data_IF_185520650609
#
_entry.id   IF_185520650609
#
_cell.length_a   1.000
_cell.length_b   1.000
_cell.length_c   1.000
_cell.angle_alpha   90.00
_cell.angle_beta   90.00
_cell.angle_gamma   90.00
#
_symmetry.space_group_name_H-M   'P 1'
#
loop_
_entity.id
_entity.type
_entity.pdbx_description
1 polymer ?
#
# COMPACT_ATOMS: atom_id res chain seq x y z
N UNK A 1 -18.00 -25.08 -45.19
CA UNK A 1 -18.17 -25.23 -43.64
C UNK A 1 -17.63 -24.21 -42.83
N UNK A 2 -18.36 -23.09 -42.57
CA UNK A 2 -17.74 -21.55 -42.07
C UNK A 2 -17.67 -22.40 -40.22
N UNK A 3 -16.85 -22.00 -39.84
CA UNK A 3 -16.40 -21.26 -38.43
C UNK A 3 -17.06 -20.93 -37.75
N UNK A 4 -18.03 -21.04 -36.66
CA UNK A 4 -18.43 -20.60 -35.80
C UNK A 4 -17.15 -20.13 -34.97
N UNK A 5 -16.96 -18.83 -34.81
CA UNK A 5 -16.29 -18.22 -33.37
C UNK A 5 -17.16 -18.14 -32.60
N UNK A 6 -16.67 -19.08 -31.34
CA UNK A 6 -17.59 -18.61 -29.96
C UNK A 6 -16.77 -17.54 -29.06
N UNK A 7 -17.69 -16.58 -29.21
CA UNK A 7 -17.28 -15.63 -28.13
C UNK A 7 -17.87 -16.22 -27.02
N UNK A 8 -16.48 -15.99 -26.23
CA UNK A 8 -16.57 -16.04 -24.63
C UNK A 8 -16.73 -14.91 -24.16
N UNK A 9 -18.08 -14.62 -23.76
CA UNK A 9 -18.42 -13.50 -22.99
C UNK A 9 -18.03 -13.70 -21.83
N UNK A 10 -17.29 -13.08 -21.39
CA UNK A 10 -16.24 -13.09 -20.07
C UNK A 10 -17.18 -12.21 -19.06
N UNK A 11 -17.69 -13.12 -17.84
CA UNK A 11 -18.48 -12.80 -17.21
C UNK A 11 -18.00 -10.98 -16.50
N UNK A 12 -19.16 -9.95 -16.59
CA UNK A 12 -18.61 -9.05 -15.82
C UNK A 12 -17.83 -9.33 -14.39
N UNK A 13 -16.71 -9.15 -14.38
CA UNK A 13 -15.65 -8.74 -13.09
C UNK A 13 -16.75 -7.87 -11.92
N UNK A 14 -16.85 -8.59 -10.95
CA UNK A 14 -17.55 -7.78 -10.02
C UNK A 14 -16.83 -6.26 -9.51
N UNK A 15 -17.67 -5.79 -9.32
CA UNK A 15 -17.62 -4.42 -9.03
C UNK A 15 -16.75 -4.28 -7.32
N UNK A 16 -15.33 -4.25 -7.12
CA UNK A 16 -14.66 -4.21 -6.17
C UNK A 16 -15.61 -3.26 -5.40
N UNK A 17 -15.82 -3.72 -3.80
CA UNK A 17 -16.49 -2.85 -3.25
C UNK A 17 -15.26 -2.12 -2.42
N UNK A 18 -15.19 -0.67 -2.54
CA UNK A 18 -13.99 0.30 -2.08
C UNK A 18 -14.38 0.79 -0.98
N UNK A 19 -15.11 -0.29 0.35
CA UNK A 19 -15.20 0.50 1.54
C UNK A 19 -14.75 -0.84 2.37
N UNK A 20 -13.84 -0.26 3.19
CA UNK A 20 -12.76 -1.33 4.40
C UNK A 20 -13.39 -0.54 5.30
N UNK A 21 -13.42 -1.62 6.44
CA UNK A 21 -13.84 -1.04 7.78
C UNK A 21 -12.99 -1.96 9.23
N UNK A 22 -11.88 -2.70 8.46
CA UNK A 22 -10.83 -3.37 9.18
C UNK A 22 -10.91 -4.37 10.17
N UNK A 23 -12.30 -4.68 10.51
CA UNK A 23 -12.84 -5.60 11.69
C UNK A 23 -12.42 -7.01 11.19
N UNK A 24 -12.29 -7.79 9.81
CA UNK A 24 -11.67 -9.15 10.05
C UNK A 24 -10.37 -9.27 9.14
N UNK A 25 -9.47 -9.87 9.78
CA UNK A 25 -8.30 -10.11 9.92
C UNK A 25 -8.03 -12.33 9.21
N UNK A 26 -7.36 -12.13 8.25
CA UNK A 26 -6.56 -13.67 8.49
C UNK A 26 -5.45 -14.05 9.34
N UNK A 27 -5.48 -14.34 9.98
CA UNK A 27 -3.89 -15.06 10.72
C UNK A 27 -3.49 -15.65 9.39
N UNK A 28 -1.81 -15.89 9.76
CA UNK A 28 -1.11 -16.21 8.40
C UNK A 28 0.02 -17.09 10.24
N UNK A 29 0.32 -18.39 10.12
CA UNK A 29 0.71 -19.11 10.36
C UNK A 29 2.29 -19.76 10.04
N UNK A 30 3.37 -18.87 9.69
CA UNK A 30 4.73 -19.28 9.02
C UNK A 30 5.32 -20.42 9.59
N UNK A 31 6.03 -21.43 9.00
CA UNK A 31 6.53 -22.61 10.12
C UNK A 31 7.60 -22.15 10.80
N UNK A 32 8.61 -21.17 10.16
CA UNK A 32 9.74 -20.93 10.76
C UNK A 32 9.88 -19.31 11.17
N UNK A 33 8.42 -18.63 11.32
CA UNK A 33 8.54 -17.16 11.84
C UNK A 33 7.29 -17.37 12.45
N UNK A 34 7.61 -15.99 13.40
CA UNK A 34 6.26 -15.44 13.81
C UNK A 34 4.89 -15.13 12.96
N UNK A 35 4.14 -15.62 13.63
CA UNK A 35 2.61 -15.58 12.83
C UNK A 35 2.13 -14.10 12.66
N UNK A 36 1.49 -13.82 11.16
CA UNK A 36 1.15 -12.28 10.94
C UNK A 36 -0.24 -12.25 10.37
N UNK A 37 -0.68 -11.21 10.09
CA UNK A 37 -2.48 -10.90 9.85
C UNK A 37 -2.07 -10.13 8.81
N UNK A 38 -2.89 -10.93 7.75
CA UNK A 38 -3.50 -10.04 6.56
C UNK A 38 -5.34 -9.67 6.68
N UNK A 39 -5.40 -7.93 5.65
CA UNK A 39 -6.35 -7.21 5.87
C UNK A 39 -7.25 -8.42 5.46
N UNK A 40 -8.82 -8.62 5.49
CA UNK A 40 -9.90 -9.12 4.38
C UNK A 40 -10.86 -7.96 4.00
N UNK A 41 -10.52 -7.79 2.51
CA UNK A 41 -11.02 -9.44 1.48
C UNK A 41 -9.57 -9.08 0.88
N UNK A 42 -8.95 -10.19 0.96
CA UNK A 42 -7.03 -10.43 0.48
C UNK A 42 -7.30 -10.54 -0.95
N UNK A 43 -8.38 -10.35 -1.64
CA UNK A 43 -8.40 -10.50 -2.92
C UNK A 43 -8.13 -9.33 -3.14
N UNK A 44 -8.41 -7.93 -2.83
CA UNK A 44 -8.36 -7.06 -2.78
C UNK A 44 -7.20 -5.83 -2.30
N UNK A 45 -7.30 -6.14 -0.83
CA UNK A 45 -6.19 -5.62 0.09
C UNK A 45 -4.96 -6.76 0.54
N UNK A 46 -3.81 -5.49 0.18
CA UNK A 46 -2.43 -6.30 0.35
C UNK A 46 -1.32 -5.40 1.38
N UNK A 47 -0.24 -5.78 2.06
CA UNK A 47 0.86 -5.77 2.89
C UNK A 47 1.83 -6.30 2.68
N UNK A 48 2.78 -5.38 2.96
CA UNK A 48 4.16 -5.80 2.62
C UNK A 48 4.81 -7.18 4.13
N UNK A 49 3.53 -7.76 4.80
CA UNK A 49 4.08 -8.55 6.12
C UNK A 49 5.15 -9.45 5.55
N UNK A 50 4.58 -10.51 4.18
CA UNK A 50 5.02 -11.56 3.67
C UNK A 50 6.43 -11.23 3.14
N UNK A 51 6.88 -9.95 2.72
CA UNK A 51 8.21 -9.59 2.58
C UNK A 51 9.03 -9.10 4.13
N UNK A 52 8.57 -9.03 5.13
CA UNK A 52 9.06 -8.42 6.22
C UNK A 52 9.00 -10.10 6.86
N UNK A 53 8.51 -11.09 6.89
CA UNK A 53 8.52 -12.36 6.92
C UNK A 53 10.13 -12.74 6.77
N UNK A 54 10.57 -12.37 6.01
CA UNK A 54 11.30 -13.42 4.79
C UNK A 54 12.57 -12.34 5.20
N UNK A 55 12.32 -11.66 4.81
CA UNK A 55 13.40 -10.08 4.90
C UNK A 55 13.87 -9.87 6.17
N UNK A 56 13.19 -9.13 6.86
CA UNK A 56 13.74 -8.74 8.60
C UNK A 56 13.77 -9.80 9.17
N UNK A 57 13.49 -11.29 9.06
CA UNK A 57 13.79 -12.53 9.83
C UNK A 57 13.19 -12.85 10.79
N UNK A 58 11.34 -12.01 11.05
CA UNK A 58 10.66 -12.29 11.98
C UNK A 58 10.90 -13.46 12.86
N UNK A 59 11.24 -13.91 13.36
CA UNK A 59 12.12 -15.42 14.61
C UNK A 59 10.92 -15.02 15.59
N UNK A 60 11.34 -15.97 16.49
CA UNK A 60 10.51 -15.93 18.27
C UNK A 60 12.11 -15.33 18.31
N UNK A 61 13.43 -15.30 18.13
CA UNK A 61 14.92 -14.92 18.81
C UNK A 61 15.48 -13.72 18.05
N UNK A 62 14.77 -12.99 17.36
CA UNK A 62 14.91 -12.16 16.83
C UNK A 62 13.66 -11.26 15.91
N UNK A 63 12.98 -11.14 16.69
CA UNK A 63 11.79 -10.06 16.44
C UNK A 63 11.82 -8.51 16.11
N UNK A 64 11.88 -8.44 14.64
CA UNK A 64 11.61 -6.68 14.77
C UNK A 64 10.27 -6.51 13.96
N UNK A 65 9.16 -7.48 14.80
CA UNK A 65 8.04 -7.32 14.22
C UNK A 65 7.48 -6.55 12.71
N UNK A 66 6.31 -7.00 12.56
CA UNK A 66 5.30 -6.77 10.84
C UNK A 66 5.33 -5.54 11.16
N UNK A 67 5.15 -4.97 9.80
CA UNK A 67 4.67 -3.57 9.53
C UNK A 67 3.48 -3.63 9.56
N UNK A 68 2.78 -4.56 9.48
CA UNK A 68 0.91 -4.28 9.61
C UNK A 68 0.96 -4.98 10.46
N UNK A 69 -0.04 -4.49 11.70
CA UNK A 69 -0.50 -5.18 12.57
C UNK A 69 -2.61 -4.61 12.83
N UNK A 70 -3.04 -5.64 13.66
CA UNK A 70 -4.28 -4.79 14.16
C UNK A 70 -4.22 -4.21 15.07
N UNK A 71 -5.13 -2.65 14.78
CA UNK A 71 -5.43 -2.10 16.36
C UNK A 71 -6.68 -2.59 17.00
N UNK A 72 -6.62 -3.19 18.17
CA UNK A 72 -7.58 -3.85 18.31
C UNK A 72 -9.06 -2.74 18.94
N UNK A 73 -8.73 -1.25 18.97
CA UNK A 73 -9.87 -0.06 19.65
C UNK A 73 -9.61 1.00 18.04
N UNK A 74 -10.34 0.54 16.77
CA UNK A 74 -9.87 1.22 16.28
C UNK A 74 -11.24 2.64 15.82
N UNK A 75 -11.05 3.17 15.29
CA UNK A 75 -12.53 4.37 15.29
C UNK A 75 -13.94 3.67 15.37
N UNK A 76 -14.17 2.71 14.57
CA UNK A 76 -15.71 1.88 14.78
C UNK A 76 -14.47 0.66 14.80
N UNK A 77 -14.99 -0.31 15.83
CA UNK A 77 -14.08 -1.90 15.71
C UNK A 77 -13.13 -1.76 16.29
N UNK A 78 -12.03 -2.70 15.03
CA UNK A 78 -11.09 -2.72 15.10
C UNK A 78 -10.29 -1.93 13.70
N UNK A 79 -8.80 -1.54 13.30
CA UNK A 79 -8.05 -0.58 12.64
C UNK A 79 -7.37 -1.25 12.10
N UNK A 80 -6.36 -0.78 10.90
CA UNK A 80 -5.05 -1.56 10.26
C UNK A 80 -3.69 -0.34 11.14
N UNK A 81 -3.16 -0.87 11.57
CA UNK A 81 -2.28 -0.24 11.99
C UNK A 81 -0.97 -0.74 11.39
N UNK A 82 -0.34 0.45 11.05
CA UNK A 82 0.60 0.26 9.89
C UNK A 82 1.92 1.20 10.98
N UNK A 83 3.10 0.10 10.82
CA UNK A 83 4.44 0.76 11.73
C UNK A 83 5.78 0.72 10.86
N UNK A 84 6.36 1.75 10.73
CA UNK A 84 7.87 2.02 10.13
C UNK A 84 8.93 0.89 10.83
N UNK A 85 9.41 -0.01 10.28
CA UNK A 85 10.23 -0.72 11.21
C UNK A 85 11.52 -0.43 10.45
N UNK A 86 12.45 -0.63 11.06
CA UNK A 86 14.23 -0.60 11.42
C UNK A 86 14.71 -2.00 11.16
N UNK A 87 14.62 -2.54 9.87
CA UNK A 87 15.25 -3.62 9.43
C UNK A 87 17.07 -3.68 8.97
N UNK A 88 17.61 -2.75 9.33
CA UNK A 88 18.95 -2.74 9.66
C UNK A 88 19.65 -3.94 10.47
N UNK A 89 20.41 -4.47 9.60
CA UNK A 89 21.24 -5.60 10.48
C UNK A 89 20.87 -7.13 10.34
N UNK A 90 19.70 -7.03 9.26
CA UNK A 90 18.86 -8.32 8.93
C UNK A 90 19.17 -8.76 7.29
N UNK A 91 18.50 -9.52 6.84
CA UNK A 91 18.43 -9.82 5.43
C UNK A 91 17.98 -8.43 3.72
N UNK A 92 17.35 -7.62 4.71
CA UNK A 92 16.84 -6.50 4.03
C UNK A 92 17.98 -5.17 3.62
N UNK A 93 19.05 -5.09 4.59
CA UNK A 93 20.43 -4.53 4.01
C UNK A 93 20.89 -5.63 3.03
N UNK A 94 20.64 -6.45 2.29
CA UNK A 94 21.24 -6.86 0.97
C UNK A 94 20.25 -5.97 0.04
N UNK A 95 19.22 -5.97 0.12
CA UNK A 95 17.96 -4.89 -0.68
C UNK A 95 18.06 -4.02 -0.48
N UNK A 96 19.23 -3.31 0.40
CA UNK A 96 19.09 -1.90 1.02
C UNK A 96 18.20 -0.96 1.37
N UNK A 97 17.06 -2.17 1.80
CA UNK A 97 15.72 -1.98 2.42
C UNK A 97 15.77 -1.46 3.92
N UNK A 98 16.86 -0.96 4.40
CA UNK A 98 16.90 -0.64 5.63
C UNK A 98 15.72 0.09 6.97
N UNK A 99 14.91 0.85 5.94
CA UNK A 99 13.52 0.97 6.63
C UNK A 99 12.22 0.33 6.20
N UNK A 100 11.74 -0.47 6.81
CA UNK A 100 10.72 -1.06 5.75
C UNK A 100 9.26 -0.01 6.22
N UNK A 101 8.33 0.67 5.69
CA UNK A 101 7.36 1.40 5.91
C UNK A 101 6.37 0.54 6.32
N UNK A 102 5.41 0.43 7.35
CA UNK A 102 4.19 -0.36 7.20
C UNK A 102 3.21 0.21 5.81
N UNK A 103 2.77 -0.28 4.79
CA UNK A 103 1.38 -0.15 3.97
C UNK A 103 0.97 -1.29 4.34
N UNK A 104 -0.52 -0.60 3.57
CA UNK A 104 -1.85 -1.17 3.29
C UNK A 104 -2.21 -0.54 1.80
N UNK A 105 -2.69 -1.47 0.74
CA UNK A 105 -2.82 -1.13 -0.35
C UNK A 105 -3.90 -1.86 -1.01
N UNK A 106 -4.48 -1.50 -2.22
CA UNK A 106 -5.60 -2.11 -2.94
C UNK A 106 -4.48 -2.74 -3.79
N UNK A 107 -4.86 -4.26 -4.29
CA UNK A 107 -3.66 -4.74 -5.22
C UNK A 107 -3.07 -5.90 -4.63
N UNK A 108 -1.95 -6.15 -5.03
CA UNK A 108 -1.77 -7.44 -4.81
C UNK A 108 0.26 -7.64 -4.28
N UNK A 109 0.43 -8.58 -3.44
CA UNK A 109 2.09 -8.46 -3.25
C UNK A 109 2.33 -9.61 -3.11
N UNK A 110 3.21 -9.49 -4.81
CA UNK A 110 3.80 -10.82 -5.36
C UNK A 110 5.52 -11.06 -5.14
N UNK A 111 5.92 -11.20 -3.64
CA UNK A 111 7.18 -11.49 -2.94
C UNK A 111 8.00 -12.80 -3.85
N UNK A 112 9.05 -12.25 -3.73
CA UNK A 112 10.10 -13.39 -4.78
C UNK A 112 11.45 -12.98 -4.19
N UNK A 113 11.92 -13.80 -3.07
CA UNK A 113 13.69 -12.88 -2.90
C UNK A 113 14.46 -13.37 -3.71
N UNK A 114 14.38 -13.68 -4.63
CA UNK A 114 15.28 -13.16 -6.19
C UNK A 114 14.88 -12.15 -6.51
N UNK A 115 14.06 -11.66 -6.87
CA UNK A 115 13.01 -10.60 -7.47
C UNK A 115 13.75 -9.79 -6.42
N UNK A 116 12.97 -9.06 -5.36
CA UNK A 116 13.35 -8.79 -3.99
C UNK A 116 15.30 -7.90 -4.16
N UNK A 117 15.87 -8.79 -4.45
CA UNK A 117 17.36 -8.53 -4.50
C UNK A 117 17.95 -8.16 -5.77
N UNK A 118 17.12 -8.30 -6.90
CA UNK A 118 17.55 -7.45 -8.03
C UNK A 118 17.34 -5.65 -7.61
N UNK A 119 18.24 -4.78 -8.41
CA UNK A 119 18.04 -3.48 -8.20
C UNK A 119 16.34 -3.16 -8.66
N UNK A 120 16.02 -2.14 -7.63
CA UNK A 120 14.47 -1.74 -7.79
C UNK A 120 13.49 -2.68 -7.54
N UNK A 121 14.25 -4.10 -7.14
CA UNK A 121 13.05 -5.45 -7.25
C UNK A 121 12.33 -6.03 -5.99
N UNK A 122 12.79 -4.81 -4.97
CA UNK A 122 11.88 -4.79 -3.67
C UNK A 122 10.66 -4.19 -4.17
N UNK A 123 10.73 -2.74 -4.57
CA UNK A 123 9.42 -1.65 -4.86
C UNK A 123 8.80 -2.82 -6.03
N UNK A 124 8.85 -3.85 -7.15
CA UNK A 124 8.32 -4.12 -7.98
C UNK A 124 7.42 -5.98 -7.65
N UNK A 125 8.07 -5.81 -6.05
CA UNK A 125 6.86 -6.80 -5.43
C UNK A 125 5.28 -6.32 -5.35
N UNK A 126 5.16 -5.04 -5.51
CA UNK A 126 4.33 -4.45 -5.08
C UNK A 126 3.43 -4.48 -6.58
N UNK A 127 2.17 -4.53 -6.18
CA UNK A 127 1.40 -4.64 -7.78
C UNK A 127 -0.05 -3.68 -7.34
N UNK A 128 0.26 -2.66 -7.48
CA UNK A 128 -0.83 -1.74 -7.16
C UNK A 128 -2.16 -1.67 -7.72
N UNK A 129 -3.33 -1.54 -7.49
CA UNK A 129 -4.66 -1.39 -7.63
C UNK A 129 -5.67 -2.39 -8.11
N UNK A 130 -6.88 -2.22 -8.47
CA UNK A 130 -8.08 -3.33 -8.50
C UNK A 130 -8.73 -3.06 -10.01
N UNK A 131 -9.63 -4.11 -10.64
CA UNK A 131 -10.53 -3.08 -11.37
C UNK A 131 -11.25 -2.70 -11.22
N UNK A 132 -11.69 -0.99 -10.79
CA UNK A 132 -12.36 -0.12 -11.02
C UNK A 132 -13.17 0.12 -12.16
N UNK A 133 -14.54 0.37 -12.56
CA UNK A 133 -15.80 0.67 -13.63
C UNK A 133 -16.48 2.06 -13.50
N UNK A 134 -15.94 2.69 -11.93
CA UNK A 134 -16.86 4.15 -11.67
C UNK A 134 -15.86 4.89 -11.90
N UNK A 135 -16.44 6.37 -12.24
CA UNK A 135 -15.93 7.93 -11.64
C UNK A 135 -15.54 8.16 -10.10
N UNK A 136 -14.42 8.00 -9.61
CA UNK A 136 -14.20 8.56 -8.51
C UNK A 136 -14.24 9.72 -8.28
N UNK A 137 -15.07 9.79 -7.14
CA UNK A 137 -15.26 11.78 -6.90
C UNK A 137 -14.54 11.61 -5.47
N UNK A 138 -13.94 10.91 -4.36
CA UNK A 138 -14.07 11.30 -3.64
C UNK A 138 -13.23 10.32 -2.67
N UNK A 139 -12.07 10.12 -2.03
CA UNK A 139 -11.72 9.56 -1.09
C UNK A 139 -11.80 9.88 0.44
N UNK A 140 -11.84 8.67 1.10
CA UNK A 140 -12.48 9.65 2.57
C UNK A 140 -12.05 8.42 3.54
N UNK A 141 -11.86 8.54 4.80
CA UNK A 141 -11.76 7.92 6.33
C UNK A 141 -11.48 8.53 7.49
N UNK A 142 -10.56 7.89 8.17
CA UNK A 142 -10.37 8.05 9.56
C UNK A 142 -8.98 8.03 9.82
N UNK A 143 -7.56 8.77 10.37
CA UNK A 143 -6.85 8.27 10.43
C UNK A 143 -6.21 9.02 11.98
N UNK A 144 -5.08 8.11 12.70
CA UNK A 144 -4.05 8.94 13.80
C UNK A 144 -2.73 8.49 12.84
N UNK A 145 -1.89 9.72 13.03
CA UNK A 145 -0.47 9.71 12.83
C UNK A 145 0.57 9.78 14.19
N UNK A 146 1.51 9.17 14.34
CA UNK A 146 2.63 9.21 15.24
C UNK A 146 4.22 9.04 14.76
N UNK A 147 4.73 9.92 14.38
CA UNK A 147 5.78 9.62 14.16
C UNK A 147 6.93 9.70 14.52
N UNK A 148 7.67 8.40 14.38
CA UNK A 148 9.20 8.45 15.03
C UNK A 148 10.10 9.03 15.06
N UNK A 149 10.90 8.48 15.49
CA UNK A 149 12.34 9.41 15.22
C UNK A 149 13.43 8.54 15.97
N UNK A 150 14.80 8.32 15.68
CA UNK A 150 15.71 9.37 14.24
C UNK A 150 14.94 9.18 13.18
N UNK A 151 14.78 10.16 11.96
CA UNK A 151 14.50 9.95 10.67
C UNK A 151 15.98 9.26 10.11
N UNK A 152 15.71 7.90 9.02
CA UNK A 152 16.55 7.37 8.74
C UNK A 152 16.45 7.50 7.19
N UNK A 153 17.46 8.16 6.25
CA UNK A 153 17.62 8.35 4.84
C UNK A 153 18.62 7.41 3.92
N UNK A 154 18.39 6.91 3.04
CA UNK A 154 19.08 5.99 2.34
C UNK A 154 20.36 7.00 1.49
N UNK A 155 21.26 7.52 1.93
CA UNK A 155 22.34 8.40 0.84
C UNK A 155 23.27 6.96 0.09
N UNK A 156 23.42 7.50 -1.21
CA UNK A 156 24.76 6.44 -1.45
C UNK A 156 24.78 5.49 -1.01
N UNK A 157 23.69 4.79 -0.63
CA UNK A 157 23.35 3.19 -0.22
C UNK A 157 23.77 3.13 1.50
N UNK A 158 23.88 3.83 1.70
CA UNK A 158 23.94 3.90 3.32
C UNK A 158 22.82 4.34 4.19
N UNK A 159 22.16 3.55 5.21
CA UNK A 159 21.64 4.03 5.97
C UNK A 159 22.34 5.09 6.75
N UNK A 160 21.45 6.64 6.98
CA UNK A 160 22.08 7.81 7.52
C UNK A 160 20.99 8.38 8.84
N UNK A 161 20.66 8.75 9.62
CA UNK A 161 20.25 9.48 10.46
C UNK A 161 20.21 10.87 9.86
N UNK A 162 18.87 11.36 10.09
CA UNK A 162 18.66 13.45 9.75
C UNK A 162 17.72 13.74 10.82
N UNK A 163 17.61 15.44 10.89
CA UNK A 163 16.47 15.43 11.73
C UNK A 163 15.01 16.04 10.85
N UNK A 164 14.70 15.35 10.08
CA UNK A 164 13.78 15.59 9.14
C UNK A 164 12.74 14.94 10.52
N UNK A 165 11.31 15.59 10.33
CA UNK A 165 10.22 14.33 11.03
C UNK A 165 9.58 13.73 9.87
N UNK A 166 9.06 12.47 10.08
CA UNK A 166 8.39 11.62 9.42
C UNK A 166 6.87 12.27 9.35
N UNK A 167 6.65 11.97 8.00
CA UNK A 167 5.11 12.09 7.78
C UNK A 167 4.50 10.87 7.08
N UNK A 168 3.07 10.64 7.37
CA UNK A 168 2.47 9.42 6.47
C UNK A 168 2.27 9.51 5.47
N UNK A 169 1.76 8.53 4.68
CA UNK A 169 1.27 9.04 2.86
C UNK A 169 -0.22 8.25 3.20
N UNK A 170 -1.13 8.93 1.86
CA UNK A 170 -2.57 8.25 2.35
C UNK A 170 -2.87 9.09 0.93
N UNK A 171 -2.96 8.43 -0.32
CA UNK A 171 -3.42 8.26 -1.20
C UNK A 171 -4.66 7.12 -1.90
N UNK A 172 -5.26 7.60 -3.22
CA UNK A 172 -5.95 6.96 -4.46
C UNK A 172 -5.47 7.30 -5.47
N UNK A 173 -5.16 7.04 -6.66
CA UNK A 173 -4.54 6.65 -7.64
C UNK A 173 -5.22 6.01 -8.99
N UNK A 174 -5.98 6.55 -9.54
CA UNK A 174 -6.82 5.89 -10.75
C UNK A 174 -5.70 5.64 -12.09
N UNK A 175 -5.85 4.96 -12.80
CA UNK A 175 -5.09 4.90 -13.90
C UNK A 175 -5.82 3.83 -15.13
N UNK A 176 -4.98 3.74 -15.98
CA UNK A 176 -5.87 3.30 -17.42
C UNK A 176 -4.67 1.89 -17.66
N UNK A 177 -5.71 0.61 -17.91
CA UNK A 177 -4.60 -0.41 -18.37
C UNK A 177 -5.84 -0.88 -19.68
N UNK A 178 -4.64 -1.52 -20.54
CA UNK A 178 -4.76 -2.32 -21.85
C UNK A 178 -5.49 -3.99 -21.28
N UNK A 179 -4.62 -4.18 -20.55
CA UNK A 179 -4.80 -5.55 -19.95
C UNK A 179 -5.20 -5.66 -18.35
N UNK A 180 -5.75 -6.63 -18.33
CA UNK A 180 -6.19 -6.88 -16.23
C UNK A 180 -5.05 -6.94 -15.54
N UNK A 181 -4.01 -7.86 -16.20
CA UNK A 181 -2.36 -8.04 -15.37
C UNK A 181 -1.57 -6.82 -15.44
N UNK A 182 -1.65 -5.96 -15.82
CA UNK A 182 -0.75 -4.63 -16.08
C UNK A 182 -1.48 -3.53 -14.60
N UNK A 183 0.37 -3.93 -14.13
CA UNK A 183 -0.27 -2.89 -12.55
C UNK A 183 0.95 -1.44 -12.72
N UNK A 184 0.71 -0.98 -11.67
CA UNK A 184 1.82 0.29 -11.33
C UNK A 184 2.28 -0.67 -9.98
N UNK A 185 3.40 -0.30 -9.77
CA UNK A 185 4.38 -1.06 -8.58
C UNK A 185 5.09 0.68 -7.80
N UNK A 186 5.77 -0.33 -6.55
CA UNK A 186 6.53 0.93 -5.92
C UNK A 186 7.42 1.73 -6.62
N UNK A 187 8.14 1.45 -8.07
CA UNK A 187 8.75 2.23 -8.83
C UNK A 187 8.11 3.46 -9.48
N UNK A 188 6.78 3.52 -9.76
CA UNK A 188 5.98 4.26 -10.46
C UNK A 188 4.19 4.67 -9.93
N UNK A 189 4.16 4.38 -8.98
CA UNK A 189 2.81 4.97 -8.18
C UNK A 189 2.84 6.43 -7.79
N UNK A 190 4.04 7.02 -7.51
CA UNK A 190 4.11 8.05 -7.38
C UNK A 190 4.76 9.15 -8.21
N UNK A 191 4.97 8.46 -9.59
CA UNK A 191 5.08 9.65 -10.82
C UNK A 191 4.29 9.72 -11.64
N UNK A 192 4.97 10.33 -12.44
CA UNK A 192 4.43 11.11 -13.60
C UNK A 192 3.77 10.04 -14.71
N UNK A 193 3.62 8.58 -14.23
CA UNK A 193 3.17 8.18 -15.55
C UNK A 193 1.81 7.99 -15.96
N UNK A 194 2.09 7.74 -17.05
CA UNK A 194 0.98 8.62 -18.12
C UNK A 194 -0.26 7.85 -18.14
N UNK A 195 -0.16 6.45 -17.37
CA UNK A 195 -1.21 6.12 -17.47
C UNK A 195 -2.21 6.30 -15.92
N UNK A 196 -1.57 7.05 -15.66
CA UNK A 196 -2.11 7.87 -14.32
C UNK A 196 -3.31 8.75 -14.55
N UNK A 197 -4.24 8.83 -14.66
CA UNK A 197 -5.36 9.80 -14.85
C UNK A 197 -6.02 10.81 -14.09
N UNK A 198 -5.60 10.07 -12.45
CA UNK A 198 -6.82 10.74 -11.27
C UNK A 198 -5.91 10.62 -9.95
N UNK A 199 -5.82 11.11 -9.18
CA UNK A 199 -5.24 11.23 -7.89
C UNK A 199 -6.05 11.72 -7.01
N UNK A 200 -6.52 11.46 -5.52
CA UNK A 200 -6.82 11.99 -3.93
C UNK A 200 -5.51 11.54 -3.35
N UNK A 201 -5.07 12.88 -2.98
CA UNK A 201 -3.76 12.43 -2.04
C UNK A 201 -3.58 13.37 -0.71
N UNK A 202 -3.82 12.65 0.81
CA UNK A 202 -3.55 14.01 1.61
C UNK A 202 -2.23 14.75 1.78
N UNK A 203 -2.37 15.71 1.49
CA UNK A 203 -1.44 16.91 1.66
C UNK A 203 -0.26 17.41 2.85
N UNK A 204 -1.61 16.99 3.91
CA UNK A 204 -0.50 17.14 5.48
C UNK A 204 -0.48 16.01 5.72
N UNK A 205 0.62 15.27 5.69
CA UNK A 205 1.09 14.06 6.87
C UNK A 205 1.64 13.63 7.90
N UNK A 206 1.43 15.50 8.62
CA UNK A 206 2.08 15.56 9.71
C UNK A 206 1.31 14.85 11.19
N UNK A 207 1.57 14.85 12.10
CA UNK A 207 1.14 14.21 13.62
C UNK A 207 -0.12 14.19 13.76
N UNK A 208 -0.81 13.55 14.08
CA UNK A 208 -2.37 13.19 14.26
C UNK A 208 -2.98 12.77 15.86
N UNK A 209 -2.54 13.07 16.69
CA UNK A 209 -3.18 12.15 18.23
C UNK A 209 -4.11 11.73 18.15
N UNK A 210 -5.25 12.53 17.67
CA UNK A 210 -6.95 11.90 17.41
C UNK A 210 -6.90 11.60 15.92
N UNK A 211 -8.19 11.10 16.32
CA UNK A 211 -8.87 10.46 15.17
C UNK A 211 -9.53 11.49 14.24
N UNK A 212 -8.62 11.46 13.33
CA UNK A 212 -8.83 12.19 12.19
C UNK A 212 -9.51 12.24 11.05
N UNK A 213 -10.57 12.90 10.55
CA UNK A 213 -11.20 12.99 9.35
C UNK A 213 -10.74 12.92 8.04
N UNK A 214 -10.65 12.40 7.28
CA UNK A 214 -10.00 13.33 5.45
C UNK A 214 -11.53 12.89 4.76
N UNK A 215 -10.84 13.66 3.75
CA UNK A 215 -12.06 13.94 2.59
C UNK A 215 -11.39 14.60 1.53
N UNK A 216 -10.72 13.60 0.29
CA UNK A 216 -10.18 14.02 -0.33
C UNK A 216 -10.49 13.89 -1.67
N UNK A 217 -10.83 14.98 -2.37
CA UNK A 217 -11.30 14.71 -3.87
C UNK A 217 -10.33 14.45 -4.90
N UNK A 218 -10.44 13.60 -6.15
CA UNK A 218 -9.80 13.48 -7.16
C UNK A 218 -9.82 14.77 -7.94
N UNK A 219 -8.57 14.73 -8.13
CA UNK A 219 -7.87 15.47 -9.46
C UNK A 219 -7.86 14.83 -10.56
N UNK A 220 -8.27 15.48 -11.58
CA UNK A 220 -7.98 14.72 -12.50
C UNK A 220 -6.92 15.49 -13.39
N UNK A 221 -5.83 14.55 -14.35
CA UNK A 221 -4.53 14.99 -15.14
C UNK A 221 -5.52 16.15 -16.41
N UNK A 222 -4.36 17.21 -16.51
CA UNK A 222 -4.97 18.34 -17.24
C UNK A 222 -5.72 17.91 -18.49
N UNK A 223 -6.96 18.28 -19.35
CA UNK A 223 -7.48 17.75 -20.35
C UNK A 223 -7.75 16.06 -20.60
N UNK A 224 -8.01 15.70 -19.16
CA UNK A 224 -8.54 14.39 -19.25
C UNK A 224 -9.85 14.03 -18.66
N UNK A 225 -10.80 13.08 -18.77
CA UNK A 225 -11.87 13.29 -18.14
C UNK A 225 -12.28 11.35 -18.29
N UNK A 226 -12.86 11.18 -17.31
CA UNK A 226 -13.46 9.53 -17.34
C UNK A 226 -14.28 9.44 -18.71
N UNK A 227 -13.67 8.34 -19.06
CA UNK A 227 -14.34 7.55 -20.61
C UNK A 227 -14.93 6.03 -19.85
N UNK A 228 -16.19 5.68 -19.78
CA UNK A 228 -16.58 4.53 -19.50
C UNK A 228 -16.04 3.64 -20.55
N UNK A 229 -15.22 3.91 -21.78
CA UNK A 229 -15.09 2.71 -22.48
C UNK A 229 -13.80 2.25 -22.38
N UNK A 230 -13.17 2.82 -21.36
CA UNK A 230 -11.55 2.68 -21.29
C UNK A 230 -11.32 1.54 -20.02
N UNK A 231 -10.63 0.60 -19.63
CA UNK A 231 -10.50 0.06 -18.15
C UNK A 231 -9.70 0.39 -17.29
N UNK A 232 -10.17 0.73 -16.46
CA UNK A 232 -9.55 1.29 -15.23
C UNK A 232 -9.08 0.93 -14.14
N UNK A 233 -8.04 0.70 -12.90
CA UNK A 233 -7.61 0.22 -12.07
C UNK A 233 -7.59 1.50 -11.09
N UNK A 234 -7.92 1.16 -9.97
CA UNK A 234 -7.85 2.05 -8.67
C UNK A 234 -6.67 1.59 -7.48
N UNK A 235 -6.00 2.42 -7.18
CA UNK A 235 -4.86 1.56 -5.76
C UNK A 235 -5.15 2.83 -5.15
N UNK A 236 -5.57 2.19 -3.76
CA UNK A 236 -5.67 2.94 -2.33
C UNK A 236 -4.53 2.70 -1.97
N UNK A 237 -3.41 3.29 -1.18
CA UNK A 237 -2.24 3.48 -0.71
C UNK A 237 -2.07 3.91 0.55
N UNK A 238 -1.83 3.73 1.45
CA UNK A 238 -1.60 4.05 3.05
C UNK A 238 -0.23 3.65 3.33
N UNK A 239 0.49 5.12 3.97
CA UNK A 239 2.10 4.20 4.29
C UNK A 239 2.07 5.37 5.42
N UNK A 240 2.82 4.13 6.08
CA UNK A 240 3.85 4.71 8.03
C UNK A 240 4.63 6.05 7.45
N UNK A 241 5.42 6.04 6.77
CA UNK A 241 6.26 6.58 6.11
C UNK A 241 6.11 6.77 4.51
N UNK A 242 5.82 8.32 4.45
CA UNK A 242 5.63 9.22 3.19
C UNK A 242 6.81 8.74 1.69
N UNK A 243 7.96 8.74 2.36
CA UNK A 243 9.22 8.26 1.60
C UNK A 243 10.15 6.86 2.31
N UNK A 244 8.43 6.26 2.12
CA UNK A 244 8.91 4.69 2.49
C UNK A 244 9.33 3.85 1.09
N UNK A 245 8.55 4.41 -0.20
CA UNK A 245 9.15 3.53 -1.51
C UNK A 245 10.78 3.94 -1.79
N UNK A 246 10.96 4.94 -1.04
CA UNK A 246 12.70 5.28 -1.42
C UNK A 246 13.52 4.49 0.27
N UNK A 247 12.81 3.42 0.69
CA UNK A 247 13.13 2.99 2.17
C UNK A 247 13.61 4.15 3.42
N UNK A 248 13.04 5.20 3.37
CA UNK A 248 13.16 6.24 4.21
C UNK A 248 11.93 6.53 5.13
N UNK A 249 12.28 7.00 5.99
CA UNK A 249 11.43 6.94 7.15
C UNK A 249 12.06 7.10 8.83
N UNK A 250 11.49 7.04 9.50
CA UNK A 250 11.99 6.69 10.85
C UNK A 250 11.03 5.73 11.97
N UNK A 251 12.01 5.03 11.87
CA UNK A 251 11.56 3.63 12.98
C UNK A 251 10.01 3.44 13.85
N UNK A 252 8.90 2.94 14.55
CA UNK A 252 8.30 3.11 14.87
C UNK A 252 7.17 4.69 14.59
N UNK A 253 7.61 4.69 13.44
CA UNK A 253 5.85 5.79 12.85
C UNK A 253 4.88 4.99 12.94
N UNK A 254 3.98 5.68 13.13
CA UNK A 254 2.91 4.55 12.90
C UNK A 254 0.97 5.30 12.67
N UNK A 255 1.06 4.73 11.51
CA UNK A 255 -0.39 5.28 10.87
C UNK A 255 -1.33 4.03 11.11
N UNK A 256 -2.68 4.83 11.54
CA UNK A 256 -3.76 4.16 12.34
C UNK A 256 -4.75 4.61 10.98
N UNK A 257 -5.22 3.28 10.43
CA UNK A 257 -6.70 3.69 9.23
C UNK A 257 -7.81 3.07 9.54
N UNK A 258 -8.71 3.57 9.21
CA UNK A 258 -9.95 2.87 9.69
C UNK A 258 -11.31 3.70 8.57
N UNK A 259 -12.13 3.00 8.53
CA UNK A 259 -13.32 3.42 7.73
C UNK A 259 -13.15 3.94 5.98
N UNK A 260 -12.08 3.24 5.36
CA UNK A 260 -11.68 3.77 4.28
C UNK A 260 -12.69 3.42 2.56
N UNK A 261 -12.81 4.90 2.66
CA UNK A 261 -14.10 4.52 1.36
C UNK A 261 -13.56 5.30 0.15
N UNK A 262 -14.31 4.69 -0.82
CA UNK A 262 -14.01 5.96 -2.48
C UNK A 262 -15.72 5.53 -2.92
N UNK A 263 -16.11 7.29 -2.71
CA UNK A 263 -17.65 7.42 -3.34
C UNK A 263 -17.15 7.42 -4.75
N UNK A 264 -17.66 7.11 -5.85
CA UNK A 264 -18.08 7.30 -7.35
C UNK A 264 -19.17 7.00 -7.89
N UNK A 265 -19.44 7.64 -8.81
CA UNK A 265 -20.24 7.89 -9.89
C UNK A 265 -20.33 6.98 -10.81
#
# INVERSE_FOLDING_TARGET
MGTTAEYVVKAPTKNALMKFTFDEWNVVEPKYYLSYVEPIPQDILATPNKGAELLNGNTVENPVGYPVVVEEKGYMGKAAKLITRDARGTMADLAKAYITAGSLFTGKFAFSMLGALQPGGALKQTHFGVIYDKKPLVFKGMYKYTPGTPFIKTVDGVATETDDIDECGIQAVLYTVTEETETLDGTNIDSEDERIVARARLEDGTAKADWTNFKLEFTWKDGVTYDATKTYKLAIVCSSSKEGANFNGAANSTLIVDELEIIGE
#
